data_IF_534426625728
#
_entry.id   IF_534426625728
#
_cell.length_a   1.000
_cell.length_b   1.000
_cell.length_c   1.000
_cell.angle_alpha   90.00
_cell.angle_beta   90.00
_cell.angle_gamma   90.00
#
_symmetry.space_group_name_H-M   'P 1'
#
loop_
_entity.id
_entity.type
_entity.pdbx_description
1 polymer ?
#
# COMPACT_ATOMS: atom_id res chain seq x y z
N UNK A 1 73.17 24.11 -9.72
CA UNK A 1 71.48 23.80 -9.39
C UNK A 1 71.31 24.51 -9.90
N UNK A 2 70.21 24.14 -10.79
CA UNK A 2 68.76 24.93 -11.27
C UNK A 2 68.00 24.60 -12.22
N UNK A 3 67.14 23.55 -12.05
CA UNK A 3 66.53 22.58 -12.38
C UNK A 3 65.98 23.04 -13.24
N UNK A 4 65.95 22.94 -14.74
CA UNK A 4 64.82 22.88 -15.62
C UNK A 4 63.96 23.07 -16.01
N UNK A 5 63.24 24.21 -16.29
CA UNK A 5 62.26 25.17 -16.42
C UNK A 5 61.02 24.27 -17.37
N UNK A 6 61.59 23.51 -18.27
CA UNK A 6 60.55 23.13 -19.18
C UNK A 6 59.95 21.88 -18.48
N UNK A 7 60.49 21.17 -17.54
CA UNK A 7 59.63 19.89 -16.98
C UNK A 7 59.02 20.68 -16.22
N UNK A 8 59.04 21.73 -15.56
CA UNK A 8 57.49 22.23 -15.30
C UNK A 8 56.62 22.99 -15.52
N UNK A 9 56.67 23.38 -16.82
CA UNK A 9 55.82 23.43 -18.19
C UNK A 9 55.37 22.31 -18.47
N UNK A 10 55.91 21.29 -18.61
CA UNK A 10 54.98 19.81 -19.23
C UNK A 10 54.36 19.53 -18.00
N UNK A 11 54.82 19.59 -16.70
CA UNK A 11 53.86 19.10 -15.63
C UNK A 11 52.87 20.17 -15.27
N UNK A 12 52.59 20.84 -15.53
CA UNK A 12 51.35 22.33 -15.42
C UNK A 12 50.35 22.14 -16.72
N UNK A 13 50.92 21.60 -17.69
CA UNK A 13 50.36 21.22 -18.82
C UNK A 13 49.31 20.01 -18.79
N UNK A 14 50.01 19.04 -18.15
CA UNK A 14 49.45 17.79 -17.92
C UNK A 14 47.90 18.19 -16.86
N UNK A 15 48.36 18.57 -15.57
CA UNK A 15 47.24 18.66 -14.35
C UNK A 15 46.36 19.45 -15.27
N UNK A 16 46.26 20.28 -16.43
CA UNK A 16 45.11 21.32 -17.27
C UNK A 16 43.81 20.29 -17.92
N UNK A 17 43.96 18.81 -18.17
CA UNK A 17 43.35 18.44 -18.90
C UNK A 17 42.01 17.19 -17.73
N UNK A 18 41.73 17.73 -16.68
CA UNK A 18 41.14 17.17 -15.92
C UNK A 18 39.47 17.91 -15.59
N UNK A 19 38.98 18.72 -16.37
CA UNK A 19 37.70 18.89 -16.36
C UNK A 19 36.79 17.71 -17.72
N UNK A 20 36.85 16.66 -16.82
CA UNK A 20 35.63 15.80 -17.38
C UNK A 20 34.22 16.27 -16.92
N UNK A 21 33.59 17.03 -17.63
CA UNK A 21 31.93 17.16 -17.95
C UNK A 21 31.12 16.02 -17.19
N UNK A 22 31.41 16.29 -15.59
CA UNK A 22 30.41 15.09 -15.57
C UNK A 22 29.08 14.92 -16.34
N UNK A 23 29.06 13.74 -16.90
CA UNK A 23 27.30 13.51 -17.57
C UNK A 23 26.31 14.04 -16.54
N UNK A 24 25.46 14.10 -16.95
CA UNK A 24 23.91 14.78 -15.89
C UNK A 24 24.30 13.30 -15.13
N UNK A 25 24.25 13.56 -13.98
CA UNK A 25 23.78 12.71 -12.85
C UNK A 25 22.66 12.49 -12.89
N UNK A 26 21.88 10.56 -13.21
CA UNK A 26 20.53 10.65 -13.41
C UNK A 26 20.21 11.18 -12.09
N UNK A 27 18.92 11.94 -12.67
CA UNK A 27 18.20 12.52 -11.76
C UNK A 27 17.48 11.42 -10.75
N UNK A 28 17.71 11.81 -8.80
CA UNK A 28 17.27 10.63 -8.25
C UNK A 28 15.44 11.07 -8.40
N UNK A 29 15.06 10.51 -9.42
CA UNK A 29 13.46 11.18 -10.03
C UNK A 29 13.40 9.86 -10.64
N UNK A 30 12.51 8.74 -10.78
CA UNK A 30 11.41 7.84 -11.19
C UNK A 30 11.42 6.02 -10.88
N UNK A 31 12.24 6.08 -10.01
CA UNK A 31 12.35 4.59 -9.20
C UNK A 31 10.92 4.98 -8.45
N UNK A 32 10.02 3.50 -8.56
CA UNK A 32 8.91 3.77 -7.33
C UNK A 32 9.64 3.48 -5.97
N UNK A 33 9.35 3.93 -5.05
CA UNK A 33 9.85 3.98 -3.44
C UNK A 33 9.16 2.43 -2.92
N UNK A 34 9.81 1.90 -2.61
CA UNK A 34 9.76 0.37 -2.48
C UNK A 34 10.25 0.41 -0.96
N UNK A 35 9.22 -0.10 -0.35
CA UNK A 35 9.63 -0.68 1.08
C UNK A 35 9.51 -2.59 1.38
N UNK A 36 10.38 -2.96 2.04
CA UNK A 36 10.13 -4.20 2.98
C UNK A 36 10.81 -4.13 4.07
N UNK A 37 9.89 -4.40 4.94
CA UNK A 37 10.44 -4.92 6.38
C UNK A 37 9.67 -6.13 7.08
N UNK A 38 10.69 -6.83 7.92
CA UNK A 38 9.77 -7.97 9.33
C UNK A 38 8.95 -7.50 9.90
N UNK A 39 9.60 -6.83 10.50
CA UNK A 39 8.79 -6.41 11.64
C UNK A 39 7.79 -5.29 11.35
N UNK A 40 8.23 -3.95 11.53
CA UNK A 40 7.35 -2.80 11.60
C UNK A 40 8.42 -2.02 10.37
N UNK A 41 6.86 -1.40 9.43
CA UNK A 41 7.44 -0.15 8.62
C UNK A 41 6.38 1.14 8.72
N UNK A 42 6.95 1.92 8.39
CA UNK A 42 6.32 3.41 8.81
C UNK A 42 6.36 4.07 7.53
N UNK A 43 5.60 5.77 7.90
CA UNK A 43 5.95 6.83 6.41
C UNK A 43 5.08 6.63 5.46
N UNK A 44 5.76 6.75 4.33
CA UNK A 44 5.10 6.92 2.56
C UNK A 44 5.51 5.97 2.09
N UNK A 45 5.18 5.41 0.76
CA UNK A 45 5.73 4.78 0.13
C UNK A 45 4.76 4.25 -0.94
N UNK A 46 5.52 4.28 -2.23
CA UNK A 46 4.47 3.39 -3.03
C UNK A 46 4.20 2.32 -3.28
N UNK A 47 4.96 1.53 -3.12
CA UNK A 47 4.82 0.15 -2.31
C UNK A 47 5.42 -0.06 -1.24
N UNK A 48 4.67 -1.11 -0.02
CA UNK A 48 5.09 -1.94 0.88
C UNK A 48 4.68 -3.14 0.97
N UNK A 49 5.64 -3.98 1.55
CA UNK A 49 5.30 -5.31 2.05
C UNK A 49 6.12 -5.07 3.79
N UNK A 50 5.34 -5.93 4.79
CA UNK A 50 5.56 -5.89 6.14
C UNK A 50 4.83 -7.59 6.62
N UNK A 51 6.18 -7.74 7.08
CA UNK A 51 5.65 -9.63 7.57
C UNK A 51 4.22 -9.16 8.96
N UNK A 52 4.97 -8.29 9.59
CA UNK A 52 3.97 -8.30 11.03
C UNK A 52 2.77 -6.87 10.90
N UNK A 53 3.68 -5.38 10.94
CA UNK A 53 3.03 -4.72 10.57
C UNK A 53 2.97 -3.60 10.22
N UNK A 54 2.55 -3.37 9.42
CA UNK A 54 2.83 -2.05 8.16
C UNK A 54 1.72 -0.87 8.60
N UNK A 55 2.17 0.64 8.86
CA UNK A 55 1.36 1.55 9.00
C UNK A 55 1.69 2.52 8.39
N UNK A 56 0.99 3.80 7.74
CA UNK A 56 0.90 4.75 7.35
C UNK A 56 0.47 5.18 5.84
N UNK A 57 1.14 5.43 4.64
CA UNK A 57 0.08 6.00 3.18
C UNK A 57 0.88 4.86 2.40
N UNK A 58 -0.34 4.30 1.76
CA UNK A 58 0.55 3.73 0.39
C UNK A 58 0.26 3.24 -0.83
N UNK A 59 0.60 3.56 -1.88
CA UNK A 59 -0.34 3.14 -3.13
C UNK A 59 -1.06 1.64 -3.19
N UNK A 60 0.45 0.96 -2.99
CA UNK A 60 0.10 -0.73 -2.53
C UNK A 60 0.94 -1.33 -0.97
N UNK A 61 0.12 -1.86 -0.96
CA UNK A 61 0.17 -2.50 0.50
C UNK A 61 -0.12 -4.01 0.76
N UNK A 62 0.79 -4.32 1.24
CA UNK A 62 0.51 -6.29 1.54
C UNK A 62 1.43 -6.21 2.90
N UNK A 63 0.59 -6.92 3.84
CA UNK A 63 0.93 -7.55 5.35
C UNK A 63 0.92 -8.87 5.50
N UNK A 64 1.45 -9.57 6.18
CA UNK A 64 0.86 -10.89 6.38
C UNK A 64 -0.05 -10.66 7.93
N UNK A 65 0.39 -10.44 8.91
CA UNK A 65 -0.55 -10.16 9.97
C UNK A 65 -1.67 -8.68 10.00
N UNK A 66 -1.08 -7.26 9.67
CA UNK A 66 -1.92 -6.22 9.78
C UNK A 66 -1.47 -4.99 8.95
N UNK A 67 -2.16 -4.99 7.96
CA UNK A 67 -1.99 -3.24 7.61
C UNK A 67 -3.21 -2.08 7.91
N UNK A 68 -2.36 -0.88 8.46
CA UNK A 68 -3.14 -0.02 8.99
C UNK A 68 -2.74 1.31 8.71
N UNK A 69 -4.17 2.10 7.86
CA UNK A 69 -3.46 3.80 7.54
C UNK A 69 -4.66 3.77 6.02
N UNK A 70 -4.34 4.80 5.40
CA UNK A 70 -4.71 4.91 3.71
C UNK A 70 -3.36 4.38 2.76
N UNK A 71 -4.40 3.70 1.50
CA UNK A 71 -3.23 2.92 0.65
C UNK A 71 -5.15 2.80 -0.43
N UNK A 72 -4.30 2.48 -1.94
CA UNK A 72 -5.39 2.60 -3.00
C UNK A 72 -5.76 0.79 -2.88
N UNK A 73 -4.58 0.35 -2.64
CA UNK A 73 -4.54 -1.25 -2.65
C UNK A 73 -3.99 -1.59 -1.47
N UNK A 74 -4.80 -2.44 -0.90
CA UNK A 74 -4.46 -2.87 0.73
C UNK A 74 -4.71 -4.70 0.69
N UNK A 75 -3.66 -5.37 0.75
CA UNK A 75 -3.61 -6.93 1.09
C UNK A 75 -3.69 -6.96 2.86
N UNK A 76 -3.97 -8.03 3.78
CA UNK A 76 -3.52 -8.66 4.58
C UNK A 76 -4.00 -10.10 4.72
N UNK A 77 -3.06 -10.69 5.25
CA UNK A 77 -3.55 -12.49 5.48
C UNK A 77 -4.61 -12.38 6.79
N UNK A 78 -4.28 -11.88 8.00
CA UNK A 78 -5.30 -11.45 8.64
C UNK A 78 -6.04 -10.38 8.87
N UNK A 79 -5.61 -8.99 9.30
CA UNK A 79 -6.27 -7.86 9.45
C UNK A 79 -5.94 -6.42 8.79
N UNK A 80 -6.76 -6.10 7.71
CA UNK A 80 -6.57 -5.11 7.47
C UNK A 80 -7.60 -4.08 7.69
N UNK A 81 -6.94 -2.59 8.78
CA UNK A 81 -7.27 -1.51 9.47
C UNK A 81 -7.63 -0.18 8.30
N UNK A 82 -8.81 0.48 7.88
CA UNK A 82 -8.54 2.07 7.58
C UNK A 82 -8.94 2.34 6.66
N UNK A 83 -8.58 2.85 4.89
CA UNK A 83 -9.37 3.87 4.33
C UNK A 83 -8.52 3.32 2.80
N UNK A 84 -8.87 2.52 2.13
CA UNK A 84 -8.42 2.19 0.97
C UNK A 84 -9.64 2.02 -0.24
N UNK A 85 -9.23 2.40 -1.40
CA UNK A 85 -10.34 2.08 -2.79
C UNK A 85 -10.55 0.39 -2.76
N UNK A 86 -9.55 -0.17 -2.25
CA UNK A 86 -9.38 -1.59 -2.53
C UNK A 86 -8.88 -2.32 -1.55
N UNK A 87 -9.91 -3.36 -0.86
CA UNK A 87 -9.44 -4.15 0.36
C UNK A 87 -9.67 -5.19 0.26
N UNK A 88 -8.48 -6.36 0.81
CA UNK A 88 -8.79 -7.84 1.12
C UNK A 88 -7.97 -8.29 2.42
N UNK A 89 -8.59 -8.53 3.22
CA UNK A 89 -7.89 -9.97 4.21
C UNK A 89 -9.01 -11.57 4.09
N UNK A 90 -8.17 -12.64 5.08
CA UNK A 90 -8.86 -13.60 4.76
C UNK A 90 -9.60 -13.49 5.82
N UNK A 91 -9.00 -13.13 7.23
CA UNK A 91 -9.47 -12.87 8.57
C UNK A 91 -10.37 -11.76 8.71
N UNK A 92 -9.97 -10.46 8.76
CA UNK A 92 -10.96 -9.52 9.05
C UNK A 92 -10.28 -7.58 8.20
N UNK A 93 -11.26 -7.52 7.70
CA UNK A 93 -10.94 -6.26 6.71
C UNK A 93 -12.49 -5.00 7.68
N UNK A 94 -11.58 -3.90 8.72
CA UNK A 94 -12.36 -2.99 9.01
C UNK A 94 -12.39 -1.20 8.41
N UNK A 95 -13.48 -0.62 8.61
CA UNK A 95 -13.09 0.72 8.13
C UNK A 95 -13.90 1.36 6.83
N UNK A 96 -13.47 1.66 6.35
CA UNK A 96 -13.97 2.43 4.36
C UNK A 96 -13.18 2.05 3.14
N UNK A 97 -13.76 1.67 2.51
CA UNK A 97 -13.39 1.64 1.22
C UNK A 97 -14.46 0.88 0.17
N UNK A 98 -14.22 1.08 -1.10
CA UNK A 98 -15.41 1.69 -2.44
C UNK A 98 -15.42 -0.09 -2.41
N UNK A 99 -14.30 -1.27 -2.54
CA UNK A 99 -14.16 -2.13 -2.70
C UNK A 99 -13.96 -3.40 -1.64
N UNK A 100 -14.29 -3.76 -0.78
CA UNK A 100 -14.28 -4.99 0.70
C UNK A 100 -13.85 -6.03 -0.11
N UNK A 101 -13.25 -7.09 0.37
CA UNK A 101 -13.21 -8.69 0.19
C UNK A 101 -13.00 -9.16 1.55
N UNK A 102 -13.73 -10.33 2.47
CA UNK A 102 -13.29 -10.90 3.55
C UNK A 102 -13.25 -11.78 3.22
N UNK A 103 -12.72 -13.33 3.55
CA UNK A 103 -13.54 -14.81 3.65
C UNK A 103 -13.84 -14.88 4.91
N UNK A 104 -13.90 -14.32 6.34
CA UNK A 104 -14.04 -14.39 7.84
C UNK A 104 -15.18 -13.41 8.05
N UNK A 105 -14.61 -11.94 8.46
CA UNK A 105 -15.47 -11.00 8.61
C UNK A 105 -14.85 -9.72 8.03
N UNK A 106 -16.03 -8.96 7.61
CA UNK A 106 -16.17 -7.80 6.88
C UNK A 106 -17.33 -6.22 7.41
N UNK A 107 -16.29 -5.67 8.12
CA UNK A 107 -17.10 -4.08 9.12
C UNK A 107 -16.82 -2.82 8.80
N UNK A 108 -17.75 -1.97 8.44
CA UNK A 108 -17.43 -0.60 8.54
C UNK A 108 -18.42 -0.04 6.89
N UNK A 109 -18.01 1.00 6.40
CA UNK A 109 -18.58 1.30 5.00
C UNK A 109 -18.23 0.86 4.14
N UNK A 110 -18.54 0.68 2.78
CA UNK A 110 -18.43 0.16 1.52
C UNK A 110 -19.18 0.36 0.67
N UNK A 111 -18.66 0.87 -0.81
CA UNK A 111 -19.75 1.06 -2.08
C UNK A 111 -20.30 -0.35 -2.36
N UNK A 112 -18.74 -1.84 -2.32
CA UNK A 112 -19.21 -2.92 -2.38
C UNK A 112 -18.18 -4.21 -1.43
N UNK A 113 -18.88 -4.68 -1.06
CA UNK A 113 -18.68 -5.70 -0.39
C UNK A 113 -19.09 -7.65 -0.17
N UNK A 114 -17.92 -7.77 -0.32
CA UNK A 114 -17.86 -9.69 -0.12
C UNK A 114 -17.32 -10.15 1.25
N UNK A 115 -17.68 -10.88 1.35
CA UNK A 115 -18.03 -11.73 2.50
C UNK A 115 -17.94 -13.29 2.54
N UNK A 116 -17.49 -14.17 3.11
CA UNK A 116 -17.91 -15.49 3.15
C UNK A 116 -18.74 -15.65 4.34
N UNK A 117 -18.18 -15.24 5.56
CA UNK A 117 -19.19 -15.77 6.76
C UNK A 117 -19.80 -14.67 7.24
N UNK A 118 -19.06 -12.93 7.93
CA UNK A 118 -19.91 -12.05 8.17
C UNK A 118 -19.78 -10.84 7.71
N UNK A 119 -20.73 -10.24 7.28
CA UNK A 119 -20.62 -8.76 6.86
C UNK A 119 -21.04 -7.81 7.89
N UNK A 120 -20.73 -7.04 8.54
CA UNK A 120 -21.28 -5.54 9.22
C UNK A 120 -21.04 -4.34 9.22
N UNK A 121 -22.29 -3.73 8.32
CA UNK A 121 -21.99 -1.74 8.65
C UNK A 121 -23.14 -1.64 7.51
N UNK A 122 -22.52 -0.58 6.25
CA UNK A 122 -23.74 0.09 5.65
C UNK A 122 -22.81 -0.15 4.13
N UNK A 123 -23.76 -0.62 3.26
CA UNK A 123 -22.95 -1.24 1.48
C UNK A 123 -24.14 -0.72 0.77
N UNK A 124 -23.64 -0.20 -0.33
CA UNK A 124 -24.22 0.05 -1.56
C UNK A 124 -24.71 -1.25 -2.28
N UNK A 125 -23.82 -2.32 -2.37
CA UNK A 125 -23.74 -3.48 -2.59
C UNK A 125 -23.08 -4.64 -1.58
N UNK A 126 -23.79 -5.62 -1.38
CA UNK A 126 -23.84 -6.66 -0.30
C UNK A 126 -23.67 -8.02 -0.89
N UNK A 127 -22.49 -8.84 -0.64
CA UNK A 127 -22.69 -10.27 -0.70
C UNK A 127 -22.38 -11.23 0.17
N UNK A 128 -23.07 -11.60 0.74
CA UNK A 128 -22.24 -12.64 1.77
C UNK A 128 -22.71 -14.28 1.95
N UNK A 129 -22.32 -15.31 2.15
CA UNK A 129 -22.60 -16.43 2.33
C UNK A 129 -23.73 -16.85 3.67
N UNK A 130 -22.92 -16.37 4.72
CA UNK A 130 -23.83 -16.87 6.12
C UNK A 130 -24.75 -15.58 6.63
N UNK A 131 -23.77 -14.74 7.15
CA UNK A 131 -24.19 -13.75 8.02
C UNK A 131 -24.40 -12.41 7.49
N UNK A 132 -25.23 -11.30 7.18
CA UNK A 132 -25.62 -10.12 6.76
C UNK A 132 -26.14 -9.30 7.99
N UNK A 133 -25.41 -8.05 8.52
CA UNK A 133 -25.62 -7.21 9.59
C UNK A 133 -25.97 -5.50 8.98
N UNK A 134 -26.62 -4.68 9.38
CA UNK A 134 -26.75 -3.73 8.58
C UNK A 134 -27.21 -2.99 7.33
N UNK A 135 -27.36 -1.72 7.15
CA UNK A 135 -28.05 -1.57 5.36
C UNK A 135 -26.96 -1.24 3.99
N UNK A 136 -28.21 -1.86 3.60
CA UNK A 136 -27.57 -2.25 2.38
C UNK A 136 -28.63 -1.62 1.19
N UNK A 137 -28.63 -1.00 -0.07
CA UNK A 137 -29.46 -0.52 -1.19
C UNK A 137 -29.78 -1.71 -1.60
N UNK A 138 -28.58 -2.87 -2.23
CA UNK A 138 -28.93 -4.06 -2.46
C UNK A 138 -27.75 -5.39 -1.89
N UNK A 139 -28.71 -6.09 -1.57
CA UNK A 139 -28.02 -7.88 -1.13
C UNK A 139 -28.36 -9.26 -1.32
N UNK A 140 -27.48 -9.96 -1.28
CA UNK A 140 -27.66 -11.14 -1.13
C UNK A 140 -26.93 -11.88 -0.36
N UNK A 141 -27.67 -12.55 0.58
CA UNK A 141 -27.55 -13.19 1.84
C UNK A 141 -27.92 -14.68 1.64
N UNK A 142 -27.41 -15.84 1.82
CA UNK A 142 -27.31 -16.99 1.83
C UNK A 142 -28.86 -17.87 2.63
N UNK A 143 -27.81 -17.56 3.82
CA UNK A 143 -28.41 -18.24 5.53
C UNK A 143 -29.39 -16.80 5.98
N UNK A 144 -28.37 -15.72 6.64
CA UNK A 144 -29.20 -14.81 7.26
C UNK A 144 -28.60 -13.23 6.73
N UNK A 145 -29.90 -12.47 7.15
CA UNK A 145 -30.13 -11.12 6.51
C UNK A 145 -30.58 -10.31 7.85
N UNK A 146 -30.08 -9.34 8.43
CA UNK A 146 -30.77 -8.20 9.46
C UNK A 146 -30.44 -6.81 9.06
N UNK A 147 -31.49 -5.90 8.81
CA UNK A 147 -31.45 -4.56 8.64
C UNK A 147 -31.55 -4.45 7.49
N UNK A 148 -31.89 -3.09 6.87
CA UNK A 148 -32.79 -2.56 5.92
C UNK A 148 -31.92 -2.73 4.66
N UNK A 149 -32.37 -2.92 3.56
CA UNK A 149 -32.49 -3.09 1.86
C UNK A 149 -33.19 -2.51 1.04
N UNK A 150 -33.15 -1.65 0.57
CA UNK A 150 -34.06 -0.26 -0.29
C UNK A 150 -34.56 -1.13 -1.49
N UNK A 151 -34.07 -2.23 -1.50
CA UNK A 151 -34.38 -3.23 -3.67
C UNK A 151 -34.55 -4.42 -3.73
#
# INVERSE_FOLDING_TARGET
MLFNSRYLAVISLFLLTSTVAAAPVPEAGTAPDWRRSEIDARGNADWRRTEIDARGNADWRRSENNARGNADWRRSENTARGNADWRRSEIDTRGNADWRRSENDARGNADWRRSENSARGNADWRRTENNARGNADWRRSENDARGNADW
#
